data_IF_715042218828
#
_entry.id   IF_715042218828
#
_cell.length_a   1.000
_cell.length_b   1.000
_cell.length_c   1.000
_cell.angle_alpha   90.00
_cell.angle_beta   90.00
_cell.angle_gamma   90.00
#
_symmetry.space_group_name_H-M   'P 1'
#
loop_
_entity.id
_entity.type
_entity.pdbx_description
1 polymer ?
#
# COMPACT_ATOMS: atom_id res chain seq x y z
N UNK A 1 7.95 -20.55 -0.45
CA UNK A 1 6.81 -19.60 -0.32
C UNK A 1 5.94 -20.73 0.51
N UNK A 2 5.68 -21.94 0.50
CA UNK A 2 4.96 -22.96 1.42
C UNK A 2 5.06 -22.80 2.49
N UNK A 3 6.06 -22.64 2.94
CA UNK A 3 6.45 -22.17 4.90
C UNK A 3 5.44 -21.05 5.05
N UNK A 4 5.82 -19.87 3.91
CA UNK A 4 5.36 -18.24 4.43
C UNK A 4 4.08 -18.37 4.69
N UNK A 5 3.22 -18.87 3.30
CA UNK A 5 1.78 -19.16 3.31
C UNK A 5 1.26 -19.93 4.39
N UNK A 6 1.79 -20.79 5.51
CA UNK A 6 1.41 -21.29 6.72
C UNK A 6 1.39 -20.67 7.78
N UNK A 7 2.21 -19.28 7.77
CA UNK A 7 1.58 -18.43 8.30
C UNK A 7 1.26 -16.96 7.72
N UNK A 8 0.49 -17.17 7.13
CA UNK A 8 -0.53 -16.31 6.72
C UNK A 8 0.10 -15.24 5.27
N UNK A 9 1.04 -15.21 5.01
CA UNK A 9 1.79 -14.58 3.21
C UNK A 9 0.84 -15.03 2.03
N UNK A 10 0.46 -14.12 1.33
CA UNK A 10 -0.06 -14.60 0.42
C UNK A 10 1.15 -15.06 -0.67
N UNK A 11 0.73 -15.66 -1.18
CA UNK A 11 1.58 -16.15 -3.24
C UNK A 11 1.15 -15.23 -3.76
N UNK A 12 2.10 -14.85 -4.32
CA UNK A 12 2.45 -13.38 -5.57
C UNK A 12 3.27 -14.06 -6.69
N UNK A 13 3.16 -13.78 -7.78
CA UNK A 13 4.49 -13.90 -8.80
C UNK A 13 4.82 -12.78 -9.30
N UNK A 14 6.22 -12.58 -9.67
CA UNK A 14 7.19 -11.95 -10.39
C UNK A 14 6.80 -12.06 -11.60
N UNK A 15 6.30 -11.68 -12.68
CA UNK A 15 5.96 -11.97 -13.92
C UNK A 15 7.07 -11.78 -14.81
N UNK A 16 7.46 -12.92 -15.85
CA UNK A 16 8.30 -12.53 -17.03
C UNK A 16 7.63 -11.26 -18.22
N UNK A 17 6.83 -11.38 -17.98
CA UNK A 17 6.08 -10.28 -19.12
C UNK A 17 6.48 -8.50 -18.78
N UNK A 18 6.47 -8.55 -17.11
CA UNK A 18 6.98 -7.05 -16.49
C UNK A 18 8.44 -6.88 -16.57
N UNK A 19 9.05 -7.92 -16.62
CA UNK A 19 10.46 -8.51 -16.71
C UNK A 19 11.14 -9.22 -17.48
N UNK A 20 11.21 -8.89 -18.62
CA UNK A 20 11.56 -10.09 -19.72
C UNK A 20 12.94 -10.44 -19.62
N UNK A 21 13.90 -10.16 -18.71
CA UNK A 21 15.04 -10.71 -19.11
C UNK A 21 14.98 -12.16 -17.87
N UNK A 22 13.85 -11.91 -17.06
CA UNK A 22 13.66 -13.67 -16.17
C UNK A 22 13.27 -14.90 -17.13
N UNK A 23 14.13 -15.98 -16.70
CA UNK A 23 14.48 -17.32 -17.48
C UNK A 23 12.57 -17.48 -18.26
N UNK A 24 11.10 -17.44 -16.73
CA UNK A 24 10.22 -17.73 -16.67
C UNK A 24 9.12 -16.78 -15.18
N UNK A 25 8.19 -17.24 -15.05
CA UNK A 25 7.59 -16.02 -13.74
C UNK A 25 7.81 -16.76 -12.66
N UNK A 26 8.34 -16.11 -11.40
CA UNK A 26 9.12 -16.79 -10.30
C UNK A 26 8.06 -16.11 -9.49
N UNK A 27 7.72 -17.57 -8.65
CA UNK A 27 7.22 -17.79 -7.72
C UNK A 27 7.32 -17.04 -6.28
N UNK A 28 6.88 -15.72 -4.91
CA UNK A 28 7.39 -15.16 -4.30
C UNK A 28 6.16 -14.93 -3.30
N UNK A 29 5.81 -14.59 -2.56
CA UNK A 29 5.14 -13.55 -1.93
C UNK A 29 4.43 -12.28 -1.70
N UNK A 30 3.42 -12.33 -1.63
CA UNK A 30 2.50 -10.88 -2.78
C UNK A 30 2.82 -9.80 -0.73
N UNK A 31 3.53 -8.78 -0.93
CA UNK A 31 3.54 -7.92 -0.22
C UNK A 31 2.89 -6.60 -0.25
N UNK A 32 1.83 -7.18 -1.08
CA UNK A 32 1.10 -6.17 -1.32
C UNK A 32 0.23 -5.64 -0.06
N UNK A 33 -0.09 -4.39 0.54
CA UNK A 33 -1.07 -3.77 1.11
C UNK A 33 -0.09 -3.79 2.60
N UNK A 34 1.01 -3.12 2.47
CA UNK A 34 2.02 -2.97 3.69
C UNK A 34 1.56 -1.36 3.98
N UNK A 35 1.21 -1.09 5.22
CA UNK A 35 0.83 0.27 5.49
C UNK A 35 1.77 1.03 6.26
N UNK A 36 1.91 2.52 5.98
CA UNK A 36 3.01 3.08 6.38
C UNK A 36 2.32 3.51 8.02
N UNK A 37 2.85 3.08 9.15
CA UNK A 37 2.71 3.19 10.61
C UNK A 37 2.80 4.61 11.31
N UNK A 38 2.03 4.98 11.62
CA UNK A 38 2.10 6.32 13.02
C UNK A 38 1.81 6.19 14.12
N UNK A 39 1.86 6.26 15.35
CA UNK A 39 1.35 6.06 16.43
C UNK A 39 0.10 6.83 16.48
N UNK A 40 -0.76 6.32 17.30
CA UNK A 40 -2.29 6.74 17.48
C UNK A 40 -1.82 8.37 18.07
N UNK A 41 -1.11 8.18 18.99
CA UNK A 41 -0.58 10.04 19.69
C UNK A 41 0.15 10.60 18.50
N UNK A 42 0.46 10.28 17.24
CA UNK A 42 1.32 11.30 16.31
C UNK A 42 0.48 12.45 15.98
N UNK A 43 1.08 13.89 15.97
CA UNK A 43 0.47 14.58 16.05
C UNK A 43 -0.46 14.67 14.69
N UNK A 44 -1.82 15.33 14.59
CA UNK A 44 -2.60 15.46 13.29
C UNK A 44 -1.78 16.43 12.19
N UNK A 45 -1.35 17.06 12.67
CA UNK A 45 -0.21 18.16 11.79
C UNK A 45 0.64 17.63 10.62
N UNK A 46 1.55 16.45 11.54
CA UNK A 46 2.35 16.00 11.17
C UNK A 46 1.51 14.36 10.13
N UNK A 47 0.72 13.79 10.91
CA UNK A 47 0.20 12.60 9.73
C UNK A 47 -0.65 13.75 8.66
N UNK A 48 -1.18 14.74 8.48
CA UNK A 48 -1.48 15.74 7.77
C UNK A 48 -0.67 16.04 6.39
N UNK A 49 0.24 15.86 6.97
CA UNK A 49 1.35 17.07 6.25
C UNK A 49 2.25 15.56 5.24
N UNK A 50 2.19 13.91 6.30
CA UNK A 50 2.36 13.01 5.40
C UNK A 50 2.02 12.49 4.36
N UNK A 51 0.74 12.63 4.54
CA UNK A 51 -0.85 12.58 3.51
C UNK A 51 0.08 13.20 2.72
N UNK A 52 -0.42 14.61 2.74
CA UNK A 52 -0.20 15.61 1.18
C UNK A 52 1.05 15.29 0.73
N UNK A 53 2.02 15.32 1.75
CA UNK A 53 3.49 14.62 0.60
C UNK A 53 3.42 13.57 -0.10
N UNK A 54 2.45 12.35 0.53
CA UNK A 54 1.90 10.76 -0.62
C UNK A 54 1.57 11.29 -1.69
N UNK A 55 0.45 12.14 -1.29
CA UNK A 55 -0.81 12.56 -2.67
C UNK A 55 0.40 13.45 -3.23
N UNK A 56 0.49 14.06 -3.18
CA UNK A 56 1.50 15.08 -4.26
C UNK A 56 2.78 14.61 -5.19
N UNK A 57 3.40 13.42 -4.89
CA UNK A 57 4.12 13.06 -5.03
C UNK A 57 3.91 11.31 -6.01
N UNK A 58 2.57 10.63 -6.03
CA UNK A 58 1.87 9.65 -6.60
C UNK A 58 2.08 9.51 -7.75
N UNK A 59 2.15 10.24 -8.63
CA UNK A 59 2.88 9.83 -10.09
C UNK A 59 4.24 9.64 -10.21
N UNK A 60 4.98 10.12 -8.91
CA UNK A 60 6.67 9.36 -9.07
C UNK A 60 6.76 8.49 -8.64
N UNK A 61 5.91 8.07 -7.18
CA UNK A 61 6.46 6.48 -6.42
C UNK A 61 6.06 5.88 -7.48
N UNK A 62 7.34 4.94 -7.52
CA UNK A 62 6.93 3.31 -8.29
C UNK A 62 6.33 2.62 -7.85
N UNK A 63 5.48 1.84 -8.38
CA UNK A 63 4.52 0.60 -7.85
C UNK A 63 4.69 0.03 -9.20
N UNK A 64 3.84 -1.21 -9.27
CA UNK A 64 3.77 -2.36 -9.78
C UNK A 64 2.44 -2.24 -10.46
N UNK A 65 2.02 -1.62 -11.77
CA UNK A 65 0.84 -0.91 -12.52
C UNK A 65 1.34 -0.08 -13.12
N UNK A 66 -0.11 0.44 -13.95
CA UNK A 66 -0.03 1.79 -15.08
C UNK A 66 -0.42 2.89 -14.46
N UNK A 67 0.04 4.34 -14.53
CA UNK A 67 -0.39 5.36 -13.93
C UNK A 67 -0.23 5.47 -12.62
N UNK A 68 -0.75 6.45 -11.83
CA UNK A 68 -0.28 7.25 -10.76
C UNK A 68 -0.86 6.16 -9.97
N UNK A 69 0.26 6.18 -8.87
CA UNK A 69 -0.22 5.43 -7.33
C UNK A 69 -1.44 5.37 -7.43
N UNK A 70 -2.48 4.55 -7.20
CA UNK A 70 -3.82 4.29 -6.53
C UNK A 70 -3.84 4.68 -4.81
N UNK A 71 -4.00 5.84 -4.97
CA UNK A 71 -4.13 6.26 -3.13
C UNK A 71 -5.29 5.84 -2.66
N UNK A 72 -6.50 5.81 -3.38
CA UNK A 72 -7.83 5.65 -3.09
C UNK A 72 -7.95 3.59 -2.63
N UNK A 73 -7.30 3.16 -3.60
CA UNK A 73 -7.08 1.56 -3.16
C UNK A 73 -6.02 1.71 -2.28
N UNK A 74 -4.68 1.99 -1.90
CA UNK A 74 -4.08 1.77 -0.97
C UNK A 74 -4.92 1.98 0.77
N UNK A 75 -5.86 3.17 0.51
CA UNK A 75 -6.90 2.81 2.04
C UNK A 75 -7.85 2.29 2.12
N UNK A 76 -8.65 1.49 1.12
CA UNK A 76 -9.39 0.70 0.90
C UNK A 76 -9.11 -0.66 1.01
N UNK A 77 -8.01 -0.76 0.07
CA UNK A 77 -7.55 -2.01 0.45
C UNK A 77 -6.71 -2.66 2.28
N UNK A 78 -6.49 -1.58 2.72
CA UNK A 78 -5.87 -1.92 4.23
C UNK A 78 -6.68 -2.85 5.46
N UNK A 79 -7.93 -3.54 4.98
CA UNK A 79 -8.46 -4.67 5.35
C UNK A 79 -7.55 -6.01 5.40
N UNK A 80 -6.89 -5.98 3.60
CA UNK A 80 -6.19 -7.02 3.88
C UNK A 80 -4.86 -6.88 3.89
N UNK A 81 -4.59 -6.31 4.70
CA UNK A 81 -3.07 -5.94 6.17
C UNK A 81 -3.28 -7.13 6.75
N UNK A 82 -2.50 -7.59 7.16
CA UNK A 82 -1.91 -8.92 8.17
C UNK A 82 -2.43 -8.10 9.93
N UNK A 83 -2.34 -6.87 9.85
CA UNK A 83 -2.73 -6.57 11.02
C UNK A 83 -3.78 -6.01 11.89
N UNK A 84 -4.98 -5.49 10.46
CA UNK A 84 -5.78 -4.96 10.67
C UNK A 84 -6.05 -3.60 11.38
N UNK A 85 -5.36 -2.59 11.09
CA UNK A 85 -4.51 -1.05 12.25
C UNK A 85 -6.12 -0.14 10.97
N UNK A 86 -6.54 0.26 12.26
CA UNK A 86 -7.46 1.47 11.63
C UNK A 86 -6.29 2.85 10.92
N UNK A 87 -7.10 3.35 10.11
CA UNK A 87 -6.68 5.16 9.84
C UNK A 87 -6.51 5.35 11.07
N UNK A 88 -5.42 6.56 10.91
CA UNK A 88 -5.29 7.70 12.01
C UNK A 88 -5.48 8.41 11.75
N UNK A 89 -6.82 9.47 12.55
CA UNK A 89 -8.00 9.96 12.42
C UNK A 89 -7.41 11.37 11.58
N UNK A 90 -6.38 12.13 11.38
CA UNK A 90 -6.10 12.70 10.39
C UNK A 90 -5.40 12.15 8.74
N UNK A 91 -4.96 10.81 9.12
CA UNK A 91 -5.04 10.39 7.48
C UNK A 91 -6.36 10.57 7.00
N UNK A 92 -7.62 9.48 7.86
CA UNK A 92 -9.08 8.89 7.14
C UNK A 92 -9.38 10.62 6.84
N UNK A 93 -9.22 11.49 7.78
CA UNK A 93 -10.15 13.21 7.37
C UNK A 93 -9.17 13.47 5.83
N UNK A 94 -8.43 13.20 6.05
CA UNK A 94 -7.43 13.89 5.02
C UNK A 94 -7.97 13.13 3.21
N UNK A 95 -8.11 11.89 3.60
CA UNK A 95 -8.34 10.89 2.28
C UNK A 95 -9.49 11.36 2.17
N UNK A 96 -10.88 11.51 3.11
CA UNK A 96 -11.97 11.61 2.26
C UNK A 96 -12.08 12.90 2.27
N UNK A 97 -11.16 14.13 2.50
CA UNK A 97 -11.24 15.53 2.02
C UNK A 97 -10.61 15.38 0.22
N UNK A 98 -9.60 14.84 0.16
CA UNK A 98 -9.37 14.24 -1.36
C UNK A 98 -10.33 13.14 -2.11
N UNK A 99 -11.83 13.02 -1.71
CA UNK A 99 -12.40 12.00 -2.25
C UNK A 99 -11.85 10.54 -2.59
N UNK A 100 -11.07 10.31 -1.83
CA UNK A 100 -10.47 9.03 -1.75
C UNK A 100 -11.19 7.64 -1.16
N UNK A 101 -11.59 8.44 -0.20
CA UNK A 101 -12.47 7.60 0.74
C UNK A 101 -13.58 8.43 0.67
N UNK A 102 -15.12 7.00 1.10
CA UNK A 102 -16.66 7.22 0.74
C UNK A 102 -17.10 7.81 2.26
#
# INVERSE_FOLDING_TARGET
>A
VVKLEAIGYRRGIISKSLYPKLPHDILTIDFSGWPIYVLEKTPDDLVHTICKALDARRDLIPWQGEGALPVARMCRDAPDTPLDVPLHDAAEAYWRECGYLD
#
